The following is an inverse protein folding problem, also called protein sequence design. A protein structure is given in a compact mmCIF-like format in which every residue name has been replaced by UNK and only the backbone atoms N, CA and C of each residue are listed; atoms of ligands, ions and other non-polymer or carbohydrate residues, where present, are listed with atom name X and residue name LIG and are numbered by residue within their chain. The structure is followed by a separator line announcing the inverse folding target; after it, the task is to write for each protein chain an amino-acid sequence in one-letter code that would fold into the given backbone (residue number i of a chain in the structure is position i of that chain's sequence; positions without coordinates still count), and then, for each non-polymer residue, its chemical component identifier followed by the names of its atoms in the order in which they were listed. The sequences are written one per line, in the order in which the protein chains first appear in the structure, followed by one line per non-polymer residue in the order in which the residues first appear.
data_IF_570602685950
#
_entry.id   IF_570602685950
#
_cell.length_a   1.000
_cell.length_b   1.000
_cell.length_c   1.000
_cell.angle_alpha   90.00
_cell.angle_beta   90.00
_cell.angle_gamma   90.00
#
_symmetry.space_group_name_H-M   'P 1'
#
loop_
_entity.id
_entity.type
_entity.pdbx_description
1 polymer ?
#
# COMPACT_ATOMS: atom_id res chain seq x y z
N UNK A 1 -5.13 7.30 10.49
CA UNK A 1 -5.34 7.37 9.23
C UNK A 1 -4.19 6.93 8.74
N UNK A 2 -4.33 6.23 7.43
CA UNK A 2 -3.23 5.32 6.85
C UNK A 2 -1.96 5.97 6.57
N UNK A 3 -0.82 5.38 7.11
CA UNK A 3 0.61 5.64 6.76
C UNK A 3 1.49 5.61 5.34
N UNK A 4 1.18 5.96 4.49
CA UNK A 4 1.93 5.46 3.21
C UNK A 4 3.59 5.19 3.40
N UNK A 5 3.96 6.05 4.03
CA UNK A 5 5.66 6.11 4.30
C UNK A 5 5.83 5.19 5.29
N UNK A 6 5.19 4.84 6.59
CA UNK A 6 5.57 4.08 7.67
C UNK A 6 6.39 2.61 7.43
N UNK A 7 6.03 1.86 5.91
CA UNK A 7 6.16 0.62 5.20
C UNK A 7 6.74 0.00 4.45
N UNK A 8 7.30 -0.87 4.38
CA UNK A 8 8.67 -1.58 3.34
C UNK A 8 7.37 -1.41 2.06
N UNK A 9 6.56 -1.41 1.93
CA UNK A 9 5.06 -1.58 0.95
C UNK A 9 4.12 -0.27 1.25
N UNK A 10 3.80 0.87 0.29
CA UNK A 10 2.51 1.03 0.83
C UNK A 10 0.91 0.82 1.03
N UNK A 11 0.90 -0.57 0.11
CA UNK A 11 -0.08 -1.12 0.14
C UNK A 11 -0.32 -2.23 2.08
N UNK A 12 0.67 -1.86 2.65
CA UNK A 12 0.85 -2.56 3.86
C UNK A 12 -0.04 -1.59 4.97
N UNK A 13 -0.11 -0.02 4.59
CA UNK A 13 -0.57 1.18 5.17
C UNK A 13 -2.36 0.36 5.60
N UNK A 14 -2.90 -0.44 4.96
CA UNK A 14 -4.24 -1.11 4.89
C UNK A 14 -4.27 -2.58 5.36
N UNK A 15 -5.37 -3.24 6.19
CA UNK A 15 -5.29 -4.10 6.44
C UNK A 15 -6.12 -5.20 5.13
N UNK A 16 -5.61 -6.23 4.87
CA UNK A 16 -5.87 -7.13 3.93
C UNK A 16 -7.60 -7.52 3.97
N UNK A 17 -8.03 -7.27 3.19
CA UNK A 17 -9.40 -7.56 3.03
C UNK A 17 -9.71 -9.03 2.82
N UNK A 18 -8.35 -9.68 2.19
CA UNK A 18 -9.08 -11.45 1.56
C UNK A 18 -8.18 -11.75 2.49
N UNK A 19 -6.67 -12.13 3.59
CA UNK A 19 -6.66 -12.75 4.16
C UNK A 19 -6.36 -12.24 6.11
N UNK A 20 -7.48 -11.16 5.80
CA UNK A 20 -7.38 -10.16 6.97
C UNK A 20 -6.06 -9.85 8.02
N UNK A 21 -4.73 -10.12 7.29
CA UNK A 21 -3.86 -9.27 8.00
C UNK A 21 -3.79 -7.82 8.56
N UNK A 22 -3.34 -7.40 9.85
CA UNK A 22 -3.40 -6.11 10.16
C UNK A 22 -2.30 -5.72 8.99
N UNK A 23 -2.32 -4.03 9.53
CA UNK A 23 -1.43 -3.15 8.79
C UNK A 23 0.19 -2.96 9.16
N UNK A 24 0.85 -3.04 8.07
CA UNK A 24 3.09 -3.20 8.33
C UNK A 24 2.70 -5.22 7.87
N UNK A 25 1.74 -5.72 8.68
CA UNK A 25 1.90 -7.46 8.28
C UNK A 25 1.81 -7.59 7.21
N UNK A 26 2.50 -8.29 6.11
CA UNK A 26 2.83 -9.33 4.78
C UNK A 26 1.89 -10.08 4.37
N UNK A 27 1.14 -10.15 3.60
CA UNK A 27 -0.17 -11.33 2.74
C UNK A 27 0.60 -12.83 3.53
N UNK A 28 -0.59 -13.69 3.95
CA UNK A 28 0.02 -14.96 3.88
C UNK A 28 -1.32 -15.73 2.76
N UNK A 29 -0.87 -16.47 2.28
CA UNK A 29 -1.90 -17.67 1.89
C UNK A 29 -3.04 -18.13 3.11
N UNK A 30 -4.13 -17.89 2.54
CA UNK A 30 -5.19 -17.48 3.81
C UNK A 30 -5.24 -19.10 3.89
N UNK A 31 -5.56 -20.06 3.08
CA UNK A 31 -5.75 -21.89 2.98
C UNK A 31 -4.16 -22.49 3.64
N UNK A 32 -3.27 -22.31 3.05
CA UNK A 32 -1.72 -22.96 3.23
C UNK A 32 -1.47 -21.71 5.01
N UNK A 33 -1.28 -20.79 4.95
CA UNK A 33 -0.43 -19.96 5.95
C UNK A 33 0.67 -19.63 5.87
N UNK A 34 1.11 -19.95 4.32
CA UNK A 34 2.31 -19.60 3.74
C UNK A 34 2.57 -18.03 3.31
N UNK A 35 3.70 -17.79 3.33
CA UNK A 35 4.05 -16.19 2.47
C UNK A 35 3.66 -16.56 1.37
N UNK A 36 3.11 -15.58 0.90
CA UNK A 36 2.91 -15.15 -0.83
C UNK A 36 4.02 -14.15 -1.28
N UNK A 37 4.53 -14.24 -2.44
CA UNK A 37 5.22 -13.69 -2.91
C UNK A 37 5.28 -12.17 -2.81
N UNK A 38 3.81 -11.87 -2.75
CA UNK A 38 3.28 -10.44 -3.41
C UNK A 38 2.26 -10.22 -2.50
N UNK A 39 1.79 -9.12 -2.60
CA UNK A 39 0.44 -8.79 -1.69
C UNK A 39 -0.78 -9.12 -2.25
N UNK A 40 -1.90 -9.44 -1.90
CA UNK A 40 -3.18 -10.33 -2.11
C UNK A 40 -3.22 -8.61 -3.17
N UNK A 41 -3.83 -8.70 -4.48
CA UNK A 41 -4.43 -7.66 -5.25
C UNK A 41 -5.84 -6.49 -4.25
N UNK A 42 -6.44 -7.27 -4.05
CA UNK A 42 -7.53 -6.56 -3.07
C UNK A 42 -6.94 -5.98 -2.03
N UNK A 43 -6.21 -6.27 -1.43
CA UNK A 43 -4.77 -4.95 -0.67
C UNK A 43 -4.73 -4.29 -0.97
N UNK A 44 -3.83 -3.82 -2.51
CA UNK A 44 -3.45 -3.14 -3.09
C UNK A 44 -4.59 -2.44 -3.50
N UNK A 45 -5.70 -2.74 -4.16
CA UNK A 45 -6.95 -1.84 -4.28
C UNK A 45 -7.08 -1.44 -3.22
N UNK A 46 -7.43 -2.02 -2.15
CA UNK A 46 -7.83 -1.01 -1.16
C UNK A 46 -6.96 -0.37 -0.32
N UNK A 47 -5.69 -0.09 -0.89
CA UNK A 47 -4.68 0.75 -0.31
C UNK A 47 -4.64 1.88 -1.29
N UNK A 48 -4.97 1.51 -2.78
CA UNK A 48 -5.11 2.65 -3.46
C UNK A 48 -6.03 3.51 -3.42
N UNK A 49 -7.70 2.90 -3.44
CA UNK A 49 -9.08 3.62 -2.75
C UNK A 49 -8.75 4.50 -1.82
N UNK A 50 -7.46 4.23 -0.52
CA UNK A 50 -7.72 4.71 0.36
C UNK A 50 -6.70 5.76 0.06
N UNK A 51 -5.82 5.63 -0.60
CA UNK A 51 -4.64 7.12 -0.99
C UNK A 51 -5.41 8.25 -1.49
N UNK A 52 -6.08 7.85 -2.52
CA UNK A 52 -7.02 8.61 -3.41
C UNK A 52 -7.83 9.24 -2.38
N UNK A 53 -8.75 8.54 -1.74
CA UNK A 53 -9.26 9.49 -0.63
C UNK A 53 -8.77 10.24 -0.09
N UNK A 54 -7.47 10.03 0.35
CA UNK A 54 -6.67 11.03 1.58
C UNK A 54 -5.81 11.92 0.61
N UNK A 55 -5.23 11.50 -0.52
CA UNK A 55 -3.99 12.84 -1.34
C UNK A 55 -5.09 13.60 -2.83
N UNK A 56 -5.86 12.44 -3.02
CA UNK A 56 -6.39 12.54 -4.11
C UNK A 56 -5.38 12.19 -5.28
N UNK A 57 -6.76 12.09 -6.28
CA UNK A 57 -6.31 11.48 -7.79
C UNK A 57 -4.88 12.14 -8.44
N UNK A 58 -4.43 13.36 -8.21
CA UNK A 58 -3.00 13.99 -8.43
C UNK A 58 -1.82 13.45 -7.79
N UNK A 59 -2.16 13.03 -6.94
CA UNK A 59 -1.26 12.84 -5.99
C UNK A 59 -0.75 11.38 -5.79
N UNK A 60 0.92 11.03 -5.75
CA UNK A 60 1.90 9.83 -5.85
C UNK A 60 1.97 9.40 -4.91
N UNK A 61 2.51 8.06 -4.86
CA UNK A 61 3.58 7.65 -3.18
C UNK A 61 4.47 6.99 -4.55
N UNK A 62 5.70 7.41 -4.24
CA UNK A 62 7.17 7.17 -4.81
C UNK A 62 7.93 6.25 -3.84
N UNK A 63 9.00 5.34 -4.74
CA UNK A 63 9.77 4.81 -3.94
C UNK A 63 11.00 6.19 -4.38
N UNK A 64 11.81 6.48 -3.04
CA UNK A 64 12.92 7.27 -2.81
C UNK A 64 14.09 6.47 -2.18
N UNK A 65 15.29 7.01 -2.33
CA UNK A 65 16.12 6.28 -1.87
C UNK A 65 16.40 6.78 -0.01
N UNK A 66 15.49 7.48 0.17
CA UNK A 66 14.77 7.58 1.61
C UNK A 66 13.50 6.99 2.04
N UNK A 67 13.15 5.94 1.28
CA UNK A 67 11.69 5.60 1.21
C UNK A 67 11.01 6.04 0.55
N UNK A 68 9.53 5.45 1.22
CA UNK A 68 8.23 6.08 0.52
C UNK A 68 8.62 7.51 0.66
N UNK A 69 7.63 8.25 -0.37
CA UNK A 69 7.49 9.62 -0.79
C UNK A 69 6.09 10.05 -1.22
N UNK A 70 5.59 10.62 -0.74
CA UNK A 70 3.98 11.44 -1.18
C UNK A 70 4.29 12.69 -1.56
N UNK A 71 4.11 12.53 -3.23
CA UNK A 71 3.98 13.87 -3.77
C UNK A 71 2.66 13.96 -3.85
N UNK A 72 2.15 15.23 -3.63
CA UNK A 72 0.90 15.47 -3.88
C UNK A 72 0.84 15.83 -5.34
N UNK A 73 1.50 17.09 -6.21
CA UNK A 73 1.23 17.39 -7.00
C UNK A 73 1.74 16.06 -8.51
N UNK A 74 1.72 15.12 -8.28
CA UNK A 74 1.73 14.07 -8.71
C UNK A 74 3.08 13.46 -9.38
N UNK A 75 3.56 12.54 -9.73
CA UNK A 75 4.63 12.09 -10.50
C UNK A 75 5.07 12.98 -12.12
N UNK A 76 5.90 13.77 -12.04
CA UNK A 76 6.61 14.74 -13.15
C UNK A 76 6.60 13.33 -14.51
N UNK A 77 5.66 13.99 -15.47
CA UNK A 77 5.44 13.04 -16.38
C UNK A 77 6.90 13.26 -16.93
N UNK A 78 8.00 12.69 -17.39
CA UNK A 78 9.43 12.97 -18.60
C UNK A 78 8.38 11.89 -19.84
#
# INVERSE_FOLDING_TARGET
MPDFTAHRHPALSVRCPECGKPVGVWCRDPATGQLVDDLHPPRQAAADLAFLAQHGHLASVENTPHGWQINPQGRARD
#
